data_IF_005131858792
#
_entry.id   IF_005131858792
#
_cell.length_a   1.000
_cell.length_b   1.000
_cell.length_c   1.000
_cell.angle_alpha   90.00
_cell.angle_beta   90.00
_cell.angle_gamma   90.00
#
_symmetry.space_group_name_H-M   'P 1'
#
loop_
_entity.id
_entity.type
_entity.pdbx_description
1 polymer ?
#
# COMPACT_ATOMS: atom_id res chain seq x y z
N UNK A 1 -4.24 -9.96 2.25
CA UNK A 1 -3.91 -8.71 3.39
C UNK A 1 -4.10 -9.54 4.75
N UNK A 2 -3.29 -9.60 5.26
CA UNK A 2 -3.47 -9.80 6.81
C UNK A 2 -3.53 -8.44 7.35
N UNK A 3 -4.13 -8.01 8.59
CA UNK A 3 -3.91 -7.01 9.20
C UNK A 3 -3.35 -7.19 10.78
N UNK A 4 -2.04 -7.18 10.48
CA UNK A 4 -1.03 -7.36 11.74
C UNK A 4 -1.10 -6.08 12.77
N UNK A 5 -1.07 -4.82 12.34
CA UNK A 5 -1.00 -4.15 13.28
C UNK A 5 -1.96 -2.56 13.12
N UNK A 6 -2.58 -2.28 14.05
CA UNK A 6 -3.69 -0.75 13.50
C UNK A 6 -2.92 0.26 14.18
N UNK A 7 -2.55 1.27 13.74
CA UNK A 7 -2.38 2.86 14.31
C UNK A 7 -3.47 3.29 14.25
N UNK A 8 -4.09 3.97 15.30
CA UNK A 8 -5.41 4.69 15.07
C UNK A 8 -5.02 6.16 15.14
N UNK A 9 -5.73 6.65 14.96
CA UNK A 9 -5.47 8.19 14.31
C UNK A 9 -4.69 9.31 15.62
N UNK A 10 -3.66 10.02 15.26
CA UNK A 10 -2.67 10.49 16.08
C UNK A 10 -3.69 11.68 16.98
N UNK A 11 -2.69 12.50 17.94
CA UNK A 11 -3.77 13.57 18.69
C UNK A 11 -3.25 14.70 17.38
N UNK A 12 -4.03 15.65 18.15
CA UNK A 12 -4.29 16.80 17.28
C UNK A 12 -2.44 17.41 17.46
N UNK A 13 -1.60 17.57 18.36
CA UNK A 13 -0.83 17.95 18.73
C UNK A 13 0.47 17.50 18.21
N UNK A 14 0.12 15.87 17.91
CA UNK A 14 1.21 15.17 17.64
C UNK A 14 1.48 15.20 15.64
N UNK A 15 0.57 15.25 15.16
CA UNK A 15 -0.24 15.20 13.88
C UNK A 15 0.21 16.88 13.41
N UNK A 16 -0.12 18.17 14.26
CA UNK A 16 0.76 19.15 13.74
C UNK A 16 2.09 18.88 13.99
N UNK A 17 2.85 18.27 14.67
CA UNK A 17 4.17 17.90 14.80
C UNK A 17 4.64 17.49 13.50
N UNK A 18 4.17 16.49 13.17
CA UNK A 18 4.02 15.27 11.92
C UNK A 18 3.87 16.29 10.71
N UNK A 19 2.89 16.93 10.47
CA UNK A 19 2.86 18.07 9.47
C UNK A 19 3.86 18.96 9.04
N UNK A 20 4.47 19.25 10.20
CA UNK A 20 5.67 20.54 9.94
C UNK A 20 6.62 19.89 9.97
N UNK A 21 6.90 18.45 10.20
CA UNK A 21 8.17 18.10 9.63
C UNK A 21 7.99 17.34 8.57
N UNK A 22 6.80 17.20 7.84
CA UNK A 22 6.43 16.36 6.49
C UNK A 22 6.63 17.96 5.61
N UNK A 23 6.23 18.83 5.99
CA UNK A 23 6.52 20.19 5.07
C UNK A 23 7.65 20.95 4.63
N UNK A 24 8.87 20.70 5.66
CA UNK A 24 9.83 20.74 5.93
C UNK A 24 10.84 19.81 4.96
N UNK A 25 10.32 18.85 4.82
CA UNK A 25 10.75 17.82 3.81
C UNK A 25 10.27 17.89 2.67
N UNK A 26 9.63 18.32 2.23
CA UNK A 26 8.84 18.74 0.49
C UNK A 26 10.28 19.59 0.05
N UNK A 27 10.86 20.06 0.34
CA UNK A 27 12.15 20.72 -0.18
C UNK A 27 13.07 19.68 -1.26
N UNK A 28 13.83 19.82 -2.14
CA UNK A 28 14.93 19.24 -2.39
C UNK A 28 15.59 18.34 -1.89
N UNK A 29 15.39 18.53 -1.23
CA UNK A 29 16.02 17.71 0.12
C UNK A 29 16.32 16.25 0.52
N UNK A 30 16.23 14.59 0.27
CA UNK A 30 16.03 13.08 1.07
C UNK A 30 16.22 13.59 2.21
N UNK A 31 15.38 13.26 2.42
CA UNK A 31 15.43 12.95 4.19
C UNK A 31 15.91 12.25 4.40
N UNK A 32 16.16 11.79 5.66
CA UNK A 32 17.18 10.68 6.21
C UNK A 32 16.40 10.20 7.24
N UNK A 33 16.03 8.88 7.02
CA UNK A 33 15.28 8.08 8.58
C UNK A 33 16.37 6.94 9.16
N UNK A 34 16.52 7.12 10.43
CA UNK A 34 17.23 6.48 11.03
C UNK A 34 16.57 5.27 12.28
N UNK A 35 17.16 4.04 12.34
CA UNK A 35 16.80 3.28 13.46
C UNK A 35 17.66 2.88 14.24
N UNK A 36 17.88 3.36 15.47
CA UNK A 36 19.25 2.99 16.51
C UNK A 36 20.71 3.49 15.79
N UNK A 37 20.40 5.17 15.20
CA UNK A 37 21.22 5.37 14.14
C UNK A 37 21.89 5.05 12.76
N UNK A 38 21.06 3.67 12.65
CA UNK A 38 21.21 3.17 11.51
C UNK A 38 20.74 4.00 10.14
N UNK A 39 21.20 4.28 9.41
CA UNK A 39 20.43 4.92 7.81
C UNK A 39 19.63 3.54 7.39
N UNK A 40 18.63 4.17 7.13
CA UNK A 40 17.73 2.90 6.32
C UNK A 40 17.90 2.97 5.23
N UNK A 41 18.25 1.84 3.95
CA UNK A 41 18.51 1.84 2.42
C UNK A 41 16.71 2.64 1.75
N UNK A 42 17.21 2.97 1.08
CA UNK A 42 16.39 4.07 0.02
C UNK A 42 14.98 3.23 0.19
N UNK A 43 14.97 2.41 -0.46
CA UNK A 43 13.65 1.52 -0.74
C UNK A 43 12.36 1.79 0.90
N UNK A 44 13.33 1.11 2.01
CA UNK A 44 12.68 1.39 3.33
C UNK A 44 12.50 2.70 3.70
N UNK A 45 13.38 3.73 3.59
CA UNK A 45 13.12 5.03 3.88
C UNK A 45 11.96 5.79 3.02
N UNK A 46 11.84 5.65 1.58
CA UNK A 46 10.53 5.63 0.99
C UNK A 46 9.35 5.32 1.77
N UNK A 47 9.55 3.93 1.69
CA UNK A 47 7.85 3.56 2.17
C UNK A 47 7.35 4.20 3.61
N UNK A 48 8.72 4.31 4.51
CA UNK A 48 8.14 5.34 5.92
C UNK A 48 8.42 6.44 5.48
N UNK A 49 8.49 7.21 5.05
CA UNK A 49 8.35 8.51 4.54
C UNK A 49 6.84 8.71 3.97
N UNK A 50 6.26 7.46 2.97
CA UNK A 50 4.85 7.59 2.76
C UNK A 50 3.74 7.25 3.80
N UNK A 51 4.31 6.49 4.51
CA UNK A 51 3.50 6.04 6.01
C UNK A 51 3.73 6.93 6.60
N UNK A 52 4.57 7.91 7.32
CA UNK A 52 4.63 9.35 8.06
C UNK A 52 3.37 10.06 7.41
N UNK A 53 3.37 9.98 5.80
CA UNK A 53 2.20 11.24 4.80
C UNK A 53 1.15 10.73 5.24
N UNK A 54 0.64 9.44 4.68
CA UNK A 54 -0.78 8.64 5.28
C UNK A 54 -0.99 9.18 7.06
N UNK A 55 0.19 8.80 7.73
CA UNK A 55 -0.50 9.05 9.40
C UNK A 55 -0.94 11.04 9.39
N UNK A 56 -0.15 11.36 8.86
CA UNK A 56 -0.20 13.28 8.22
C UNK A 56 -1.74 13.67 8.28
N UNK A 57 -2.32 12.53 7.13
CA UNK A 57 -3.90 12.79 6.86
C UNK A 57 -4.82 12.68 8.07
N UNK A 58 -4.81 12.36 9.31
CA UNK A 58 -5.25 12.42 10.66
C UNK A 58 -6.26 11.02 10.45
N UNK A 59 -5.52 10.10 9.82
CA UNK A 59 -6.80 9.15 9.77
C UNK A 59 -6.13 7.74 10.20
N UNK A 60 -6.84 6.50 10.84
CA UNK A 60 -6.38 5.48 11.90
C UNK A 60 -5.89 4.08 10.12
N UNK A 61 -4.56 4.02 10.07
CA UNK A 61 -3.69 2.93 9.74
C UNK A 61 -4.05 1.92 9.42
N UNK A 62 -4.53 0.86 8.51
CA UNK A 62 -3.88 -1.07 8.75
C UNK A 62 -2.37 -1.29 8.23
N UNK A 63 -1.99 -1.71 9.30
CA UNK A 63 -0.38 -2.45 8.40
C UNK A 63 -0.75 -3.92 8.74
N UNK A 64 -0.06 -4.39 8.01
CA UNK A 64 0.04 -5.89 6.82
C UNK A 64 1.17 -6.25 6.24
N UNK A 65 0.98 -7.53 5.97
CA UNK A 65 1.85 -8.13 5.30
C UNK A 65 0.67 -8.88 4.00
N UNK A 66 0.98 -8.40 2.50
CA UNK A 66 0.55 -9.30 1.15
C UNK A 66 1.15 -10.75 0.94
N UNK A 67 0.03 -11.29 0.88
CA UNK A 67 0.64 -13.06 0.33
C UNK A 67 0.82 -12.67 -1.43
N UNK A 68 1.93 -13.63 -1.27
CA UNK A 68 2.16 -13.65 -3.02
C UNK A 68 1.01 -14.04 -3.74
N UNK A 69 0.03 -14.51 -3.45
CA UNK A 69 -0.66 -15.20 -3.94
C UNK A 69 -2.26 -14.46 -3.22
N UNK A 70 -3.04 -13.90 -3.87
CA UNK A 70 -4.01 -13.11 -3.74
C UNK A 70 -5.65 -13.81 -3.71
N UNK A 71 -6.87 -13.88 -2.85
CA UNK A 71 -7.79 -13.86 -3.43
C UNK A 71 -8.53 -13.15 -4.64
N UNK A 72 -9.45 -13.09 -5.09
CA UNK A 72 -10.05 -12.16 -6.09
C UNK A 72 -10.45 -11.15 -5.07
N UNK A 73 -11.26 -11.32 -3.94
CA UNK A 73 -11.18 -10.12 -2.84
C UNK A 73 -10.14 -9.10 -2.65
N UNK A 74 -9.58 -10.16 -2.52
CA UNK A 74 -7.63 -9.03 -1.96
C UNK A 74 -7.38 -7.95 -3.52
N UNK A 75 -7.20 -9.18 -4.43
CA UNK A 75 -7.06 -8.44 -5.87
C UNK A 75 -7.52 -6.89 -5.86
N UNK A 76 -9.19 -7.32 -5.42
CA UNK A 76 -9.76 -6.56 -6.13
C UNK A 76 -10.06 -5.00 -5.02
N UNK A 77 -9.49 -5.50 -3.72
CA UNK A 77 -8.96 -4.37 -2.88
C UNK A 77 -7.32 -3.55 -3.40
N UNK A 78 -6.74 -4.45 -3.89
CA UNK A 78 -5.38 -4.01 -4.22
C UNK A 78 -5.79 -2.88 -5.65
N UNK A 79 -6.73 -3.52 -6.40
CA UNK A 79 -7.17 -2.69 -7.65
C UNK A 79 -8.10 -1.56 -7.23
N UNK A 80 -8.66 -2.07 -6.54
CA UNK A 80 -9.76 -1.13 -5.77
C UNK A 80 -10.66 -0.70 -6.93
N UNK A 81 -11.49 -1.80 -7.44
CA UNK A 81 -12.36 -2.29 -7.95
C UNK A 81 -13.14 -3.38 -7.64
N UNK A 82 -14.48 -4.03 -8.22
CA UNK A 82 -15.40 -4.74 -7.84
C UNK A 82 -14.74 -5.96 -7.83
N UNK A 83 -14.71 -7.00 -7.44
CA UNK A 83 -14.90 -8.44 -7.01
C UNK A 83 -14.72 -9.23 -8.50
N UNK A 84 -16.16 -8.61 -8.88
CA UNK A 84 -17.15 -8.83 -10.43
C UNK A 84 -16.02 -8.54 -11.29
N UNK A 85 -15.18 -6.93 -11.69
CA UNK A 85 -14.28 -6.95 -12.31
C UNK A 85 -12.79 -7.64 -12.22
N UNK A 86 -13.12 -7.68 -11.18
CA UNK A 86 -11.54 -8.63 -11.09
C UNK A 86 -12.22 -9.96 -11.47
N UNK A 87 -12.72 -10.77 -11.57
CA UNK A 87 -13.14 -12.13 -12.42
C UNK A 87 -13.22 -11.72 -13.51
N UNK A 88 -13.84 -10.59 -14.26
CA UNK A 88 -14.40 -10.45 -15.37
C UNK A 88 -12.19 -10.03 -16.18
N UNK A 89 -11.36 -9.21 -15.35
CA UNK A 89 -10.20 -9.11 -16.12
C UNK A 89 -9.49 -10.91 -15.87
N UNK A 90 -9.51 -11.62 -15.17
CA UNK A 90 -8.91 -13.21 -15.34
C UNK A 90 -9.92 -13.58 -16.37
N UNK A 91 -11.13 -13.99 -16.73
CA UNK A 91 -11.80 -14.76 -17.60
C UNK A 91 -11.57 -14.18 -18.86
N UNK A 92 -11.35 -12.60 -18.89
CA UNK A 92 -11.02 -12.27 -20.27
C UNK A 92 -9.43 -12.26 -20.85
N UNK A 93 -8.78 -13.37 -19.69
CA UNK A 93 -6.93 -13.01 -19.32
C UNK A 93 -6.01 -11.83 -19.60
N UNK A 94 -7.12 -10.77 -18.98
CA UNK A 94 -6.25 -9.50 -19.06
C UNK A 94 -5.63 -9.45 -17.63
N UNK A 95 -5.85 -10.41 -16.58
CA UNK A 95 -5.02 -10.25 -15.31
C UNK A 95 -5.10 -11.96 -15.09
N UNK A 96 -3.65 -12.32 -14.91
CA UNK A 96 -3.24 -13.68 -15.23
C UNK A 96 -3.72 -14.27 -13.67
N UNK A 97 -4.56 -15.59 -13.97
CA UNK A 97 -5.04 -16.80 -12.71
C UNK A 97 -4.45 -17.59 -12.59
N UNK A 98 -3.94 -17.81 -11.63
CA UNK A 98 -3.52 -19.31 -10.90
C UNK A 98 -4.77 -19.84 -10.17
N UNK A 99 -4.97 -21.25 -10.89
CA UNK A 99 -5.91 -22.57 -9.62
C UNK A 99 -5.35 -22.82 -8.30
N UNK A 100 -5.45 -22.50 -7.59
CA UNK A 100 -5.54 -23.62 -6.27
C UNK A 100 -6.75 -24.25 -5.53
N UNK A 101 -7.04 -25.34 -6.49
CA UNK A 101 -7.99 -26.49 -6.22
C UNK A 101 -9.32 -25.89 -7.20
N UNK A 102 -9.85 -25.85 -6.56
CA UNK A 102 -11.34 -24.81 -7.08
C UNK A 102 -11.29 -22.83 -7.06
N UNK A 103 -10.71 -22.90 -6.45
CA UNK A 103 -10.35 -21.32 -5.99
C UNK A 103 -9.10 -20.45 -7.05
N UNK A 104 -9.98 -19.29 -7.84
CA UNK A 104 -8.73 -18.40 -8.46
C UNK A 104 -7.92 -17.80 -7.40
N UNK A 105 -6.69 -17.57 -7.82
CA UNK A 105 -5.91 -16.79 -7.26
C UNK A 105 -4.72 -16.20 -8.47
N UNK A 106 -4.32 -14.56 -7.51
CA UNK A 106 -3.76 -14.05 -8.10
C UNK A 106 -2.37 -13.54 -7.89
N UNK A 107 -1.23 -13.25 -9.10
CA UNK A 107 0.13 -13.23 -8.00
C UNK A 107 0.20 -11.41 -7.91
N UNK A 108 0.50 -11.53 -6.91
CA UNK A 108 0.82 -9.75 -6.32
C UNK A 108 1.50 -9.18 -7.62
N UNK A 109 2.63 -9.44 -7.82
CA UNK A 109 3.43 -9.14 -9.17
C UNK A 109 2.63 -8.88 -10.49
N UNK A 110 1.23 -9.52 -10.62
CA UNK A 110 0.48 -9.10 -11.83
C UNK A 110 -0.46 -8.12 -11.34
N UNK A 111 -0.47 -8.18 -10.19
CA UNK A 111 -2.00 -7.60 -9.90
C UNK A 111 -1.36 -6.20 -9.86
N UNK A 112 -0.05 -5.93 -8.99
CA UNK A 112 0.48 -4.49 -9.07
C UNK A 112 0.67 -3.89 -10.49
N UNK A 113 1.67 -4.61 -11.43
CA UNK A 113 1.81 -4.16 -12.66
C UNK A 113 0.56 -4.17 -13.78
N UNK A 114 -0.69 -4.35 -13.26
CA UNK A 114 -1.83 -4.03 -13.76
C UNK A 114 -2.35 -2.80 -13.37
N UNK A 115 -2.44 -2.78 -12.08
CA UNK A 115 -2.56 -1.29 -11.75
C UNK A 115 -1.58 -0.11 -11.92
N UNK A 116 -0.62 -0.48 -12.24
CA UNK A 116 0.40 0.72 -12.81
C UNK A 116 0.33 0.90 -13.96
N UNK A 117 -0.33 0.42 -15.14
CA UNK A 117 -0.72 0.16 -15.93
C UNK A 117 -2.22 0.84 -16.47
N UNK A 118 -2.94 0.91 -15.13
CA UNK A 118 -4.12 1.75 -15.06
C UNK A 118 -4.28 2.11 -13.66
N UNK A 119 -3.56 3.41 -13.90
CA UNK A 119 -3.31 3.73 -12.44
C UNK A 119 -5.17 4.34 -12.21
N UNK A 120 -5.49 4.51 -10.95
CA UNK A 120 -6.67 5.45 -10.57
C UNK A 120 -6.59 6.85 -10.87
N UNK A 121 -7.66 7.18 -11.89
CA UNK A 121 -7.76 8.60 -11.69
C UNK A 121 -8.28 8.74 -10.87
N UNK A 122 -7.33 9.51 -9.78
CA UNK A 122 -7.91 10.52 -8.45
C UNK A 122 -8.59 11.98 -9.02
#
# INVERSE_FOLDING_TARGET
>A
MSIDHIVPALGADTLTELRSVLAALAGDATPTVTVDRVELPAPIRDAVVQLLALLGEGQSLALGTVADLLTTSQAAEVLGVSDTYVRRLADSGALPIEMRGTHRRFRLSDVLAHREQFPRRS
#
